data_IF_359055670727
#
_entry.id   IF_359055670727
#
_cell.length_a   1.000
_cell.length_b   1.000
_cell.length_c   1.000
_cell.angle_alpha   90.00
_cell.angle_beta   90.00
_cell.angle_gamma   90.00
#
_symmetry.space_group_name_H-M   'P 1'
#
loop_
_entity.id
_entity.type
_entity.pdbx_description
1 polymer ?
#
# COMPACT_ATOMS: atom_id res chain seq x y z
N UNK A 1 -41.24 7.00 -28.97
CA UNK A 1 -40.86 5.56 -28.78
C UNK A 1 -39.13 5.82 -28.90
N UNK A 2 -38.34 5.95 -28.08
CA UNK A 2 -36.83 5.71 -28.06
C UNK A 2 -36.62 4.48 -27.84
N UNK A 3 -35.74 3.64 -28.64
CA UNK A 3 -35.22 2.78 -28.38
C UNK A 3 -33.87 2.78 -27.73
N UNK A 4 -33.50 2.22 -26.77
CA UNK A 4 -32.44 1.72 -25.51
C UNK A 4 -31.45 0.77 -26.70
N UNK A 5 -30.61 1.39 -27.29
CA UNK A 5 -29.25 0.57 -27.68
C UNK A 5 -28.48 0.27 -26.40
N UNK A 6 -28.69 -0.99 -26.21
CA UNK A 6 -27.64 -1.96 -25.21
C UNK A 6 -26.17 -1.84 -25.46
N UNK A 7 -25.52 -1.09 -25.20
CA UNK A 7 -23.98 -1.53 -25.84
C UNK A 7 -23.47 -2.92 -25.74
N UNK A 8 -23.26 -3.39 -26.39
CA UNK A 8 -22.24 -4.78 -26.97
C UNK A 8 -21.03 -4.74 -26.29
N UNK A 9 -20.48 -4.78 -25.38
CA UNK A 9 -18.88 -4.80 -25.03
C UNK A 9 -18.33 -5.65 -25.86
N UNK A 10 -17.15 -4.76 -26.65
CA UNK A 10 -16.37 -5.12 -27.62
C UNK A 10 -15.51 -7.05 -26.81
N UNK A 11 -15.59 -7.60 -27.59
CA UNK A 11 -14.98 -9.19 -27.90
C UNK A 11 -13.92 -8.95 -26.83
N UNK A 12 -14.52 -9.20 -25.46
CA UNK A 12 -13.02 -9.29 -24.72
C UNK A 12 -11.59 -10.60 -25.18
N UNK A 13 -10.71 -10.07 -25.38
CA UNK A 13 -9.56 -11.27 -25.08
C UNK A 13 -10.00 -12.49 -24.23
N UNK A 14 -9.86 -14.15 -24.38
CA UNK A 14 -9.81 -14.89 -23.16
C UNK A 14 -8.81 -14.34 -22.36
N UNK A 15 -8.98 -13.98 -20.94
CA UNK A 15 -8.21 -13.69 -20.03
C UNK A 15 -8.02 -15.31 -19.14
N UNK A 16 -6.54 -15.90 -19.72
CA UNK A 16 -6.04 -17.49 -19.04
C UNK A 16 -6.01 -16.95 -17.26
N UNK A 17 -7.37 -17.49 -16.70
CA UNK A 17 -7.41 -17.81 -15.44
C UNK A 17 -7.36 -19.34 -15.07
N UNK A 18 -6.77 -20.49 -16.55
CA UNK A 18 -6.33 -21.48 -15.95
C UNK A 18 -4.68 -21.88 -16.94
N UNK A 19 -4.28 -22.62 -16.20
CA UNK A 19 -2.97 -23.33 -16.61
C UNK A 19 -3.38 -24.34 -18.27
N UNK A 20 -2.30 -24.75 -18.91
CA UNK A 20 -2.78 -25.69 -19.94
C UNK A 20 -3.49 -27.51 -18.96
N UNK A 21 -3.35 -27.40 -17.80
CA UNK A 21 -3.91 -28.82 -17.41
C UNK A 21 -5.02 -28.25 -16.60
N UNK A 22 -5.53 -26.65 -16.56
CA UNK A 22 -6.70 -26.65 -16.16
C UNK A 22 -6.51 -25.89 -14.62
N UNK A 23 -5.86 -25.59 -13.66
CA UNK A 23 -5.33 -25.36 -12.80
C UNK A 23 -5.24 -23.58 -12.15
N UNK A 24 -6.08 -23.06 -11.48
CA UNK A 24 -6.07 -21.88 -11.04
C UNK A 24 -4.31 -21.08 -11.48
N UNK A 25 -4.17 -20.48 -12.16
CA UNK A 25 -2.94 -19.36 -12.23
C UNK A 25 -2.76 -18.64 -11.17
N UNK A 26 -1.78 -18.79 -10.40
CA UNK A 26 -1.53 -18.39 -9.23
C UNK A 26 -0.72 -16.99 -9.58
N UNK A 27 -0.63 -15.55 -9.62
CA UNK A 27 0.10 -14.65 -10.13
C UNK A 27 1.27 -14.95 -9.17
N UNK A 28 2.48 -14.19 -9.88
CA UNK A 28 3.37 -13.64 -8.67
C UNK A 28 3.48 -12.51 -7.70
N UNK A 29 4.15 -12.46 -6.68
CA UNK A 29 3.95 -11.10 -5.83
C UNK A 29 4.99 -9.93 -5.80
N UNK A 30 4.82 -8.97 -6.43
CA UNK A 30 6.08 -8.06 -6.02
C UNK A 30 5.41 -7.24 -4.39
N UNK A 31 6.41 -6.33 -3.73
CA UNK A 31 6.59 -5.50 -2.87
C UNK A 31 7.56 -4.47 -2.42
N UNK A 32 6.66 -3.35 -2.64
CA UNK A 32 7.88 -2.05 -2.43
C UNK A 32 7.28 -1.83 -0.89
N UNK A 33 8.30 -1.21 -0.14
CA UNK A 33 7.84 -0.64 1.04
C UNK A 33 9.13 0.82 1.16
N UNK A 34 8.53 1.67 1.86
CA UNK A 34 9.19 2.98 1.97
C UNK A 34 9.27 3.08 3.32
N UNK A 35 10.59 3.66 3.84
CA UNK A 35 10.88 4.12 5.39
C UNK A 35 11.41 5.29 5.69
N UNK A 36 11.18 5.68 6.50
CA UNK A 36 11.72 6.79 6.89
C UNK A 36 13.39 6.70 7.65
N UNK A 37 13.64 7.65 7.77
CA UNK A 37 15.41 7.54 7.90
C UNK A 37 15.05 9.07 9.09
N UNK A 38 15.14 8.46 10.71
CA UNK A 38 15.15 9.32 11.69
C UNK A 38 16.62 9.75 12.24
N UNK A 39 17.00 10.37 12.95
CA UNK A 39 18.22 10.65 14.18
C UNK A 39 18.06 9.98 14.97
N UNK A 40 19.10 9.37 15.95
CA UNK A 40 19.67 8.66 16.40
C UNK A 40 19.02 8.98 18.28
N UNK A 41 19.44 10.51 18.09
CA UNK A 41 18.96 11.03 19.38
C UNK A 41 17.56 11.85 19.40
N UNK A 42 17.25 12.34 18.32
CA UNK A 42 15.82 13.12 18.56
C UNK A 42 14.72 12.22 17.66
N UNK A 43 14.87 11.18 17.32
CA UNK A 43 14.18 10.58 16.08
C UNK A 43 13.52 11.26 15.67
N UNK A 44 13.53 12.37 15.15
CA UNK A 44 12.77 13.02 13.85
C UNK A 44 14.07 12.89 12.93
N UNK A 45 12.71 13.08 11.65
CA UNK A 45 13.50 12.90 10.35
C UNK A 45 14.68 13.43 9.91
N UNK A 46 15.28 13.01 9.34
CA UNK A 46 17.00 13.20 8.68
C UNK A 46 17.38 13.12 7.60
N UNK A 47 17.62 14.16 6.38
CA UNK A 47 17.95 13.69 5.20
C UNK A 47 19.00 12.88 5.07
N UNK A 48 19.08 11.51 5.29
CA UNK A 48 20.13 10.49 5.43
C UNK A 48 19.81 9.56 4.08
N UNK A 49 19.19 9.76 2.89
CA UNK A 49 18.72 8.99 2.15
C UNK A 49 19.83 8.29 1.19
N UNK A 50 20.77 9.45 0.19
CA UNK A 50 21.96 9.82 -0.38
C UNK A 50 22.73 8.08 0.18
N UNK A 51 23.26 8.92 1.60
CA UNK A 51 24.36 7.77 2.04
C UNK A 51 23.73 6.30 2.24
N UNK A 52 22.74 6.28 2.79
CA UNK A 52 21.85 5.20 3.37
C UNK A 52 22.03 3.87 1.66
N UNK A 53 21.39 4.91 0.62
CA UNK A 53 21.14 4.15 -0.50
C UNK A 53 22.57 3.70 -1.38
N UNK A 54 23.53 4.61 -1.20
CA UNK A 54 25.19 4.25 -1.27
C UNK A 54 25.61 2.80 -0.36
N UNK A 55 25.34 2.87 0.63
CA UNK A 55 25.78 1.69 1.50
C UNK A 55 24.95 0.87 1.41
N UNK A 56 23.16 0.70 1.40
CA UNK A 56 22.88 -0.57 0.74
C UNK A 56 22.73 -1.02 -0.57
N UNK A 57 22.62 0.05 -1.33
CA UNK A 57 22.89 -0.39 -2.88
C UNK A 57 24.20 -1.49 -3.37
N UNK A 58 25.62 -1.90 -2.02
CA UNK A 58 26.47 -2.61 -2.24
C UNK A 58 26.13 -4.05 -2.65
N UNK A 59 24.83 -4.13 -1.40
CA UNK A 59 24.26 -5.91 -1.52
C UNK A 59 22.86 -5.90 -2.27
N UNK A 60 22.42 -4.48 -2.20
CA UNK A 60 20.86 -4.86 -2.70
C UNK A 60 21.02 -4.45 -4.17
N UNK A 61 21.40 -3.78 -4.07
CA UNK A 61 21.50 -3.42 -6.24
C UNK A 61 20.60 -2.19 -6.27
N UNK A 62 19.71 -2.46 -7.26
CA UNK A 62 18.82 -1.91 -7.90
C UNK A 62 17.77 -1.82 -6.76
N UNK A 63 17.37 -2.78 -5.60
CA UNK A 63 16.37 -2.99 -4.91
C UNK A 63 15.98 -1.75 -3.90
N UNK A 64 16.90 -0.73 -4.11
CA UNK A 64 16.74 0.13 -3.06
C UNK A 64 16.76 1.35 -3.96
N UNK A 65 16.10 2.52 -3.94
CA UNK A 65 15.81 3.39 -4.24
C UNK A 65 15.53 4.98 -3.52
N UNK A 66 15.70 5.86 -3.95
CA UNK A 66 15.58 7.28 -3.54
C UNK A 66 13.74 7.86 -4.12
N UNK A 67 13.35 8.03 -2.44
CA UNK A 67 11.83 8.63 -2.95
C UNK A 67 12.15 10.03 -3.05
N UNK A 68 10.71 10.64 -2.43
CA UNK A 68 10.48 12.53 -2.85
C UNK A 68 11.18 13.28 -1.99
N UNK A 69 11.04 12.56 -0.82
CA UNK A 69 11.93 13.64 0.46
C UNK A 69 13.44 12.48 0.83
N UNK A 70 14.46 13.14 0.50
CA UNK A 70 15.67 12.95 1.00
C UNK A 70 15.81 12.55 2.69
N UNK A 71 14.69 12.26 3.40
CA UNK A 71 14.34 11.49 4.70
C UNK A 71 13.59 9.82 4.38
N UNK A 72 13.41 9.55 2.93
CA UNK A 72 12.78 8.41 2.87
C UNK A 72 13.55 7.55 1.87
N UNK A 73 13.79 5.99 2.06
CA UNK A 73 14.04 5.12 1.06
C UNK A 73 13.50 4.15 0.71
N UNK A 74 13.20 3.56 -0.48
CA UNK A 74 12.10 2.70 -0.99
C UNK A 74 12.99 1.50 -1.28
N UNK A 75 12.51 0.14 -0.67
CA UNK A 75 13.08 -0.91 -0.94
C UNK A 75 12.28 -2.30 -2.04
N UNK A 76 12.51 -2.52 -2.67
CA UNK A 76 11.55 -3.54 -3.58
C UNK A 76 11.79 -5.11 -3.92
N UNK A 77 10.80 -6.03 -3.41
CA UNK A 77 11.33 -7.06 -4.34
C UNK A 77 11.66 -7.45 -5.37
N UNK A 78 12.13 -9.03 -6.10
CA UNK A 78 12.05 -9.35 -6.92
C UNK A 78 10.56 -10.25 -7.13
N UNK A 79 9.95 -10.45 -8.33
CA UNK A 79 8.61 -11.12 -8.40
C UNK A 79 9.13 -12.54 -7.70
N UNK A 80 7.94 -12.89 -6.82
CA UNK A 80 7.89 -13.80 -5.89
C UNK A 80 6.59 -14.71 -6.38
N UNK A 81 7.12 -16.18 -5.93
CA UNK A 81 6.07 -17.03 -6.73
C UNK A 81 5.31 -17.68 -4.91
N UNK A 82 5.96 -17.66 -3.96
CA UNK A 82 5.60 -18.63 -2.70
C UNK A 82 5.73 -17.51 -1.63
N UNK A 83 4.91 -17.55 -0.31
CA UNK A 83 4.79 -16.85 0.69
C UNK A 83 5.98 -17.12 1.37
N UNK A 84 6.89 -18.29 1.57
CA UNK A 84 8.31 -17.98 2.09
C UNK A 84 9.56 -17.03 1.17
N UNK A 85 9.07 -17.23 -0.18
CA UNK A 85 10.35 -16.55 -0.52
C UNK A 85 10.22 -14.57 -0.53
N UNK A 86 8.39 -14.33 -0.58
CA UNK A 86 8.46 -12.72 -0.31
C UNK A 86 9.05 -12.45 0.88
N UNK A 87 8.68 -13.44 2.05
CA UNK A 87 9.15 -12.95 3.21
C UNK A 87 10.39 -12.93 3.19
N UNK A 88 11.11 -13.79 3.04
CA UNK A 88 12.89 -13.89 2.80
C UNK A 88 13.34 -12.77 2.34
N UNK A 89 12.91 -12.44 1.10
CA UNK A 89 12.99 -11.08 0.55
C UNK A 89 12.97 -10.24 1.32
N UNK A 90 11.68 -9.59 1.93
CA UNK A 90 11.09 -8.61 2.68
C UNK A 90 12.38 -8.41 3.60
N UNK A 91 12.39 -9.44 4.95
CA UNK A 91 13.85 -10.02 5.76
C UNK A 91 14.66 -9.34 5.07
N UNK A 92 15.24 -10.25 4.24
CA UNK A 92 16.76 -9.35 3.83
C UNK A 92 16.91 -7.86 3.51
N UNK A 93 15.41 -7.09 2.72
CA UNK A 93 15.48 -5.50 2.39
C UNK A 93 15.70 -4.75 3.48
N UNK A 94 14.91 -5.26 4.61
CA UNK A 94 14.20 -4.55 5.59
C UNK A 94 16.38 -4.32 6.34
N UNK A 95 16.38 -5.99 6.64
CA UNK A 95 17.61 -5.94 7.57
C UNK A 95 18.96 -4.79 6.88
N UNK A 96 18.87 -5.10 5.45
CA UNK A 96 20.47 -4.20 4.89
C UNK A 96 19.95 -2.86 4.94
N UNK A 97 18.71 -2.44 4.73
CA UNK A 97 18.40 -1.09 4.85
C UNK A 97 18.86 -0.48 6.09
N UNK A 98 18.32 -1.34 7.44
CA UNK A 98 18.74 -0.77 8.62
C UNK A 98 20.48 -0.87 9.00
N UNK A 99 20.99 -1.81 8.29
CA UNK A 99 22.04 -1.75 8.65
C UNK A 99 22.50 -0.40 7.80
N UNK A 100 22.58 -0.36 7.00
CA UNK A 100 22.94 1.01 5.78
C UNK A 100 22.84 2.44 6.87
N UNK A 101 21.44 2.30 7.23
CA UNK A 101 20.73 3.09 8.17
C UNK A 101 21.82 3.91 9.59
N UNK A 102 22.18 2.53 10.00
CA UNK A 102 22.79 2.79 11.36
C UNK A 102 24.23 3.11 10.85
N UNK A 103 24.63 2.46 9.68
CA UNK A 103 26.00 2.71 9.26
C UNK A 103 26.15 4.41 8.90
N UNK A 104 25.08 5.09 8.42
CA UNK A 104 24.90 6.58 8.03
C UNK A 104 24.35 7.03 9.02
N UNK A 105 24.45 6.82 10.35
CA UNK A 105 24.24 7.42 11.78
C UNK A 105 22.85 8.04 11.87
N UNK A 106 21.81 6.91 11.25
CA UNK A 106 20.18 6.98 11.67
C UNK A 106 19.77 5.53 11.78
N UNK A 107 18.33 5.80 12.00
CA UNK A 107 17.11 4.38 12.20
C UNK A 107 16.46 4.42 11.33
N UNK A 108 16.54 3.11 10.51
CA UNK A 108 15.09 3.05 9.60
C UNK A 108 13.94 2.70 10.38
N UNK A 109 12.92 2.96 9.81
CA UNK A 109 11.59 3.22 10.80
C UNK A 109 10.60 2.69 9.80
N UNK A 110 9.27 1.94 9.98
CA UNK A 110 8.42 1.76 9.65
C UNK A 110 7.19 1.91 9.85
N UNK A 111 6.81 3.08 9.22
CA UNK A 111 5.71 3.99 9.43
C UNK A 111 4.90 4.93 8.68
N UNK A 112 3.70 5.04 8.60
CA UNK A 112 2.83 5.88 7.36
C UNK A 112 3.52 7.51 7.45
N UNK A 113 3.78 7.72 8.97
CA UNK A 113 4.05 9.32 9.10
C UNK A 113 5.18 9.39 9.88
N UNK A 114 5.67 10.20 10.09
CA UNK A 114 6.58 10.99 10.93
C UNK A 114 5.96 11.15 12.47
N UNK A 115 6.79 10.11 13.30
CA UNK A 115 5.86 10.43 14.74
C UNK A 115 6.61 11.41 15.44
N UNK A 116 7.75 11.89 15.32
CA UNK A 116 8.31 13.16 15.23
C UNK A 116 8.48 13.96 14.39
N UNK A 117 7.60 15.11 14.78
CA UNK A 117 7.83 16.11 13.52
C UNK A 117 9.88 16.50 13.14
N UNK A 118 9.81 17.12 12.15
CA UNK A 118 11.36 17.51 11.61
C UNK A 118 11.95 18.68 12.69
N UNK A 119 13.05 18.66 12.92
CA UNK A 119 13.43 19.63 13.12
C UNK A 119 13.94 21.15 12.45
N UNK A 120 13.66 20.54 11.20
CA UNK A 120 14.07 21.76 10.30
C UNK A 120 13.35 21.06 8.79
N UNK A 121 13.15 21.83 7.65
CA UNK A 121 12.54 21.29 6.57
C UNK A 121 13.31 20.50 5.62
N UNK A 122 13.08 18.83 5.41
CA UNK A 122 13.82 18.25 4.76
C UNK A 122 13.78 18.73 3.26
N UNK A 123 14.69 18.59 3.01
CA UNK A 123 14.84 18.71 1.03
C UNK A 123 13.95 17.68 0.03
N UNK A 124 13.21 18.09 -0.58
CA UNK A 124 12.69 17.01 -1.63
C UNK A 124 14.41 16.20 -2.22
N UNK A 125 14.25 15.18 -2.63
CA UNK A 125 15.09 14.38 -3.54
C UNK A 125 15.86 15.43 -4.77
N UNK A 126 16.83 15.54 -5.11
CA UNK A 126 17.78 15.93 -6.29
C UNK A 126 17.40 15.62 -7.54
N UNK A 127 16.63 15.31 -8.18
CA UNK A 127 15.98 14.54 -9.48
C UNK A 127 15.78 15.51 -10.11
N UNK A 128 15.52 15.95 -11.53
CA UNK A 128 14.73 16.64 -12.59
C UNK A 128 13.26 16.44 -12.27
N UNK A 129 12.59 15.19 -11.76
CA UNK A 129 11.37 14.91 -11.78
C UNK A 129 10.96 15.34 -10.57
N UNK A 130 11.34 15.29 -9.91
CA UNK A 130 11.03 15.33 -7.95
C UNK A 130 11.14 17.21 -7.98
N UNK A 131 12.33 17.63 -8.46
CA UNK A 131 12.24 19.24 -8.58
C UNK A 131 10.75 20.04 -9.46
N UNK A 132 10.97 18.85 -10.17
CA UNK A 132 9.48 19.78 -11.13
C UNK A 132 8.38 19.58 -10.28
N UNK A 133 8.08 18.29 -9.78
CA UNK A 133 6.71 17.82 -9.07
C UNK A 133 6.87 19.06 -7.67
N UNK A 134 7.85 19.12 -7.03
CA UNK A 134 7.52 20.56 -5.61
C UNK A 134 7.62 21.46 -6.17
N UNK A 135 7.65 22.00 -7.67
CA UNK A 135 7.52 23.68 -8.14
C UNK A 135 5.62 23.39 -8.29
N UNK A 136 5.51 22.76 -8.86
CA UNK A 136 3.75 22.30 -9.34
C UNK A 136 3.35 22.30 -8.00
N UNK A 137 3.66 21.16 -7.20
CA UNK A 137 2.49 21.05 -6.22
C UNK A 137 3.21 21.32 -4.67
N UNK A 138 3.73 22.69 -4.68
CA UNK A 138 4.52 23.65 -3.76
C UNK A 138 3.65 23.64 -2.33
N UNK A 139 2.34 23.83 -2.58
CA UNK A 139 1.26 24.03 -1.10
C UNK A 139 0.99 22.51 -0.62
N UNK A 140 1.56 21.34 -1.38
CA UNK A 140 1.23 19.97 -0.38
C UNK A 140 3.06 19.61 -0.30
N UNK A 141 3.45 20.33 -0.71
CA UNK A 141 4.72 19.58 0.36
C UNK A 141 5.44 21.01 1.04
N UNK A 142 5.07 22.29 1.36
CA UNK A 142 5.29 22.43 2.21
C UNK A 142 5.21 22.92 3.67
N UNK A 143 6.19 22.92 4.36
CA UNK A 143 5.87 22.25 5.58
C UNK A 143 5.86 20.75 5.88
N UNK A 144 6.87 20.03 5.19
CA UNK A 144 6.96 18.57 5.13
C UNK A 144 5.59 17.92 5.00
N UNK A 145 4.39 18.32 4.57
CA UNK A 145 2.92 17.90 5.12
C UNK A 145 2.64 16.40 4.20
N UNK A 146 3.80 16.29 3.50
CA UNK A 146 3.71 14.92 2.39
C UNK A 146 4.98 14.00 2.73
N UNK A 147 5.25 14.53 3.82
CA UNK A 147 6.25 12.91 4.58
C UNK A 147 5.53 11.93 4.73
N UNK A 148 5.18 11.14 3.80
CA UNK A 148 4.44 9.69 4.38
C UNK A 148 4.62 8.79 3.33
N UNK A 149 5.10 6.93 3.78
CA UNK A 149 5.20 6.12 3.64
C UNK A 149 4.12 4.83 3.67
N UNK A 150 4.24 3.90 2.47
CA UNK A 150 3.42 3.25 1.96
C UNK A 150 3.91 2.17 1.74
N UNK A 151 3.29 1.04 1.80
CA UNK A 151 3.45 -0.57 1.31
C UNK A 151 2.69 -0.48 -0.33
N UNK A 152 3.19 -0.60 -1.27
CA UNK A 152 2.79 -1.11 -2.34
C UNK A 152 2.63 -2.61 -2.44
N UNK A 153 2.17 -3.18 -2.88
CA UNK A 153 2.21 -4.28 -3.38
C UNK A 153 1.15 -4.84 -4.67
N UNK A 154 2.66 -5.40 -5.59
CA UNK A 154 2.20 -5.86 -7.14
C UNK A 154 1.69 -7.40 -6.96
N UNK A 155 0.30 -7.29 -8.04
CA UNK A 155 0.34 -9.11 -8.49
C UNK A 155 0.04 -9.14 -9.78
N UNK A 156 1.19 -9.85 -10.30
CA UNK A 156 1.26 -10.12 -11.72
C UNK A 156 -0.11 -10.38 -12.59
N UNK A 157 0.06 -9.87 -13.68
CA UNK A 157 -0.76 -9.42 -14.38
C UNK A 157 -0.36 -10.12 -15.68
N UNK A 158 -0.99 -10.98 -16.67
CA UNK A 158 -0.39 -11.35 -18.39
C UNK A 158 -0.47 -10.04 -19.48
N UNK A 159 -1.30 -9.00 -19.24
CA UNK A 159 -1.44 -7.97 -19.70
C UNK A 159 -2.24 -6.43 -19.17
N UNK A 160 -2.26 -5.16 -19.90
CA UNK A 160 -3.17 -4.13 -19.16
C UNK A 160 -4.57 -4.84 -18.85
N UNK A 161 -4.92 -5.44 -19.82
CA UNK A 161 -6.60 -5.93 -19.88
C UNK A 161 -6.84 -6.62 -18.12
N UNK A 162 -5.96 -7.82 -18.19
CA UNK A 162 -6.18 -8.23 -16.89
C UNK A 162 -5.70 -7.51 -15.45
N UNK A 163 -4.88 -6.40 -15.65
CA UNK A 163 -4.59 -5.84 -14.51
C UNK A 163 -5.62 -4.57 -14.13
N UNK A 164 -6.46 -4.39 -15.07
CA UNK A 164 -7.84 -3.31 -14.96
C UNK A 164 -9.09 -4.20 -14.78
N UNK A 165 -8.47 -5.52 -14.88
CA UNK A 165 -10.08 -6.61 -14.60
C UNK A 165 -9.78 -6.80 -12.98
N UNK A 166 -8.73 -6.76 -12.63
CA UNK A 166 -8.55 -7.57 -11.47
C UNK A 166 -8.67 -6.29 -10.41
N UNK A 167 -8.10 -4.75 -11.14
CA UNK A 167 -8.24 -3.39 -10.33
C UNK A 167 -9.87 -2.80 -10.46
N UNK A 168 -10.80 -3.22 -10.66
CA UNK A 168 -12.01 -2.96 -11.35
C UNK A 168 -13.04 -4.07 -9.89
N UNK A 169 -11.98 -5.02 -9.54
CA UNK A 169 -12.76 -6.30 -8.98
C UNK A 169 -12.56 -6.20 -7.53
N UNK A 170 -11.13 -6.23 -7.22
CA UNK A 170 -10.65 -5.74 -5.89
C UNK A 170 -11.52 -4.36 -5.30
N UNK A 171 -11.70 -3.02 -5.76
CA UNK A 171 -11.65 -2.16 -5.30
C UNK A 171 -13.06 -2.32 -4.34
N UNK A 172 -13.81 -2.63 -3.90
CA UNK A 172 -14.49 -3.16 -2.56
C UNK A 172 -13.45 -3.74 -1.46
N UNK A 173 -13.25 -4.33 -1.72
CA UNK A 173 -12.05 -4.89 -0.89
C UNK A 173 -10.45 -4.38 -0.21
N UNK A 174 -10.68 -3.30 -0.97
CA UNK A 174 -8.95 -2.71 -0.34
C UNK A 174 -9.11 -1.87 0.51
N UNK A 175 -10.82 -1.17 1.48
CA UNK A 175 -10.79 -0.97 2.69
C UNK A 175 -10.71 -1.31 3.73
N UNK A 176 -11.12 -3.03 3.72
CA UNK A 176 -10.56 -3.81 4.51
C UNK A 176 -8.93 -3.91 4.84
N UNK A 177 -8.37 -4.07 3.20
CA UNK A 177 -7.21 -4.33 3.23
C UNK A 177 -6.01 -3.16 3.98
N UNK A 178 -6.58 -1.91 3.34
CA UNK A 178 -6.35 -0.90 4.36
C UNK A 178 -6.24 -0.87 5.98
N UNK A 179 -7.34 -1.29 6.39
CA UNK A 179 -7.64 -1.24 7.98
C UNK A 179 -6.67 -2.04 8.65
N UNK A 180 -6.14 -3.59 7.90
CA UNK A 180 -5.31 -4.38 8.40
C UNK A 180 -4.03 -3.50 8.38
N UNK A 181 -3.79 -2.77 7.58
CA UNK A 181 -2.32 -1.89 7.37
C UNK A 181 -2.24 -1.06 8.03
N UNK A 182 -3.43 -0.52 8.98
CA UNK A 182 -3.19 1.09 9.42
C UNK A 182 -1.57 1.21 10.50
N UNK A 183 -0.52 1.91 10.29
CA UNK A 183 0.16 2.46 10.89
C UNK A 183 1.13 3.66 10.68
N UNK A 184 0.12 4.65 11.08
CA UNK A 184 -0.02 6.08 11.25
C UNK A 184 -0.46 7.26 11.90
N UNK A 185 -0.74 6.61 13.26
CA UNK A 185 -1.59 7.34 14.26
C UNK A 185 -0.96 8.75 14.62
N UNK A 186 0.00 9.18 15.05
CA UNK A 186 0.69 9.91 15.28
C UNK A 186 1.49 10.90 13.49
N UNK A 187 1.33 12.03 13.66
CA UNK A 187 1.62 13.08 12.77
C UNK A 187 2.09 14.85 13.02
N UNK A 188 3.51 14.90 13.23
CA UNK A 188 3.31 16.46 13.51
C UNK A 188 3.48 16.74 15.28
N UNK A 189 3.67 15.29 15.63
CA UNK A 189 3.86 15.24 17.52
C UNK A 189 2.71 14.93 18.10
N UNK A 190 1.97 15.02 17.27
CA UNK A 190 0.65 14.65 17.87
C UNK A 190 -0.43 13.15 17.50
N UNK A 191 -1.00 12.81 18.49
CA UNK A 191 -2.02 11.38 18.00
C UNK A 191 -3.74 12.28 17.25
N UNK A 192 -3.04 11.92 16.31
CA UNK A 192 -4.13 12.26 15.31
C UNK A 192 -5.57 12.23 15.09
N UNK A 193 -6.05 11.13 16.16
CA UNK A 193 -7.42 10.06 16.40
C UNK A 193 -7.25 9.11 15.19
N UNK A 194 -6.44 8.98 14.48
CA UNK A 194 -6.59 8.00 13.26
C UNK A 194 -5.54 7.44 13.24
N UNK A 195 -5.88 6.01 12.93
CA UNK A 195 -5.54 4.81 12.67
C UNK A 195 -4.69 4.88 11.82
N UNK A 196 -4.51 5.66 10.43
CA UNK A 196 -3.44 5.91 9.32
C UNK A 196 -4.17 6.98 8.99
N UNK A 197 -3.02 8.19 9.01
CA UNK A 197 -2.92 9.00 8.87
C UNK A 197 -2.56 9.88 7.81
N UNK A 198 -1.65 8.68 7.15
CA UNK A 198 -0.76 8.75 5.52
C UNK A 198 -2.46 8.79 5.02
N UNK A 199 -3.40 8.09 4.56
CA UNK A 199 -4.31 7.92 4.11
C UNK A 199 -4.98 9.70 4.14
N UNK A 200 -5.75 10.30 5.08
CA UNK A 200 -5.38 11.71 5.19
C UNK A 200 -4.29 12.67 4.24
N UNK A 201 -3.24 12.71 4.34
CA UNK A 201 -2.47 13.44 4.23
C UNK A 201 -1.86 12.82 2.60
N UNK A 202 -2.33 11.17 2.39
CA UNK A 202 -1.54 11.14 0.60
C UNK A 202 -3.20 11.27 -0.33
N UNK A 203 -4.14 11.30 0.20
CA UNK A 203 -5.68 11.95 -0.41
C UNK A 203 -5.43 13.22 -0.68
N UNK A 204 -4.73 14.12 -0.18
CA UNK A 204 -4.13 15.37 -0.85
C UNK A 204 -3.56 15.57 -1.83
N UNK A 205 -3.35 14.46 -3.00
CA UNK A 205 -2.92 14.50 -4.05
C UNK A 205 -3.99 14.41 -5.36
N UNK A 206 -4.03 14.76 -6.51
CA UNK A 206 -4.69 15.10 -6.91
C UNK A 206 -5.99 13.49 -7.64
N UNK A 207 -4.52 12.59 -7.56
CA UNK A 207 -5.72 11.17 -7.73
C UNK A 207 -5.83 10.34 -6.72
N UNK A 208 -5.63 10.71 -5.75
CA UNK A 208 -5.07 9.59 -4.64
C UNK A 208 -6.88 9.36 -3.88
N UNK A 209 -7.29 8.42 -4.81
CA UNK A 209 -8.58 8.16 -4.22
C UNK A 209 -9.05 6.68 -5.03
N UNK A 210 -10.18 6.11 -4.71
CA UNK A 210 -10.74 4.59 -5.58
C UNK A 210 -10.40 5.06 -7.07
N UNK A 211 -9.90 3.93 -7.73
CA UNK A 211 -10.27 3.63 -9.29
C UNK A 211 -11.56 3.97 -9.83
N UNK A 212 -12.13 4.47 -10.61
CA UNK A 212 -13.51 4.44 -11.76
C UNK A 212 -13.23 2.90 -11.80
N UNK A 213 -14.65 2.47 -12.51
CA UNK A 213 -14.48 1.43 -13.27
C UNK A 213 -14.01 1.84 -14.68
N UNK A 214 -12.67 0.92 -15.35
CA UNK A 214 -12.49 1.52 -16.55
C UNK A 214 -12.06 0.33 -17.04
N UNK A 215 -12.21 0.64 -18.86
CA UNK A 215 -11.76 -0.59 -19.53
C UNK A 215 -10.46 0.10 -20.12
N UNK A 216 -9.84 -0.82 -21.29
CA UNK A 216 -8.41 0.15 -21.72
C UNK A 216 -8.86 1.71 -22.22
N UNK A 217 -9.83 1.46 -22.82
CA UNK A 217 -9.92 3.11 -23.65
C UNK A 217 -9.93 4.24 -22.59
N UNK A 218 -11.54 3.81 -21.83
CA UNK A 218 -11.17 4.73 -21.11
C UNK A 218 -10.27 5.23 -19.70
N UNK A 219 -9.44 4.03 -19.54
CA UNK A 219 -8.59 4.05 -18.43
C UNK A 219 -7.10 5.01 -19.41
N UNK A 220 -6.74 4.89 -20.98
CA UNK A 220 -5.73 5.50 -21.32
C UNK A 220 -6.45 6.72 -21.58
N UNK A 221 -7.80 7.34 -21.90
CA UNK A 221 -8.60 8.53 -22.52
C UNK A 221 -8.45 9.05 -20.90
N UNK A 222 -8.97 8.48 -19.61
CA UNK A 222 -9.11 9.09 -18.56
C UNK A 222 -7.29 9.97 -18.31
N UNK A 223 -6.18 8.77 -18.30
CA UNK A 223 -4.78 9.40 -18.03
C UNK A 223 -4.46 9.94 -18.81
N UNK A 224 -4.84 10.61 -20.21
CA UNK A 224 -4.17 11.14 -20.90
C UNK A 224 -4.88 12.98 -20.48
N UNK A 225 -6.40 12.81 -20.26
CA UNK A 225 -7.52 14.15 -20.09
C UNK A 225 -5.93 14.53 -18.49
N UNK A 226 -5.77 13.53 -17.88
CA UNK A 226 -5.66 14.39 -16.27
C UNK A 226 -4.22 14.89 -16.92
N UNK A 227 -3.52 14.27 -17.28
CA UNK A 227 -1.62 14.95 -18.19
C UNK A 227 -2.28 15.96 -18.75
N UNK A 228 -3.18 16.08 -19.55
CA UNK A 228 -3.00 17.40 -20.48
C UNK A 228 -3.95 18.22 -20.15
N UNK A 229 -4.31 18.21 -18.72
CA UNK A 229 -5.47 19.56 -18.08
C UNK A 229 -4.17 19.60 -17.04
N UNK A 230 -3.03 19.25 -17.21
CA UNK A 230 -2.28 19.93 -16.08
C UNK A 230 -2.41 19.82 -14.39
N UNK A 231 -3.49 18.85 -14.49
CA UNK A 231 -3.86 18.34 -12.90
C UNK A 231 -2.47 17.21 -12.55
N UNK A 232 -2.29 16.58 -13.52
CA UNK A 232 -0.99 15.12 -13.42
C UNK A 232 0.25 16.25 -14.15
N UNK A 233 1.43 16.18 -13.64
CA UNK A 233 2.59 16.09 -14.26
C UNK A 233 3.16 15.19 -15.46
N UNK A 234 2.72 13.97 -15.14
CA UNK A 234 3.02 12.71 -15.67
C UNK A 234 1.73 11.48 -15.14
N UNK A 235 1.74 10.66 -15.97
CA UNK A 235 1.09 9.34 -15.70
C UNK A 235 1.25 8.22 -14.19
N UNK A 236 2.60 8.92 -13.69
CA UNK A 236 3.26 7.83 -12.53
C UNK A 236 2.15 8.81 -11.35
N UNK A 237 1.66 10.25 -11.82
CA UNK A 237 1.25 10.31 -10.74
C UNK A 237 -0.30 10.19 -10.46
N UNK A 238 -0.54 9.20 -11.51
CA UNK A 238 -1.75 8.06 -11.38
C UNK A 238 -2.08 7.69 -10.06
N UNK A 239 -2.49 8.27 -9.07
CA UNK A 239 -2.47 7.83 -7.80
C UNK A 239 -3.38 7.01 -7.18
N UNK A 240 -4.49 6.49 -7.85
CA UNK A 240 -5.49 5.36 -7.59
C UNK A 240 -5.27 4.27 -6.99
N UNK A 241 -5.91 4.48 -6.31
CA UNK A 241 -5.44 2.88 -5.33
C UNK A 241 -5.28 1.40 -5.67
N UNK A 242 -6.23 1.31 -6.54
CA UNK A 242 -5.44 0.21 -7.51
C UNK A 242 -5.85 0.77 -9.13
N UNK A 243 -4.57 0.14 -9.59
CA UNK A 243 -4.17 0.59 -11.22
C UNK A 243 -3.28 -0.30 -11.94
N UNK A 244 -3.24 -0.38 -13.42
CA UNK A 244 -2.01 -1.33 -13.89
C UNK A 244 -0.99 -0.16 -13.44
N UNK A 245 0.26 -1.13 -13.31
CA UNK A 245 1.60 -0.56 -13.53
C UNK A 245 2.06 -0.21 -14.50
N UNK A 246 2.74 0.75 -14.97
CA UNK A 246 3.46 1.59 -16.36
C UNK A 246 4.80 0.88 -16.31
N UNK A 247 4.97 0.28 -15.65
CA UNK A 247 6.32 -0.40 -15.90
C UNK A 247 6.69 -1.87 -15.59
N UNK A 248 5.75 -2.33 -14.87
CA UNK A 248 5.48 -3.70 -14.63
C UNK A 248 4.44 -4.13 -15.10
N UNK A 249 4.32 -5.35 -15.21
CA UNK A 249 3.33 -6.71 -16.05
C UNK A 249 2.20 -6.98 -14.83
N UNK A 250 1.76 -6.23 -13.79
CA UNK A 250 1.17 -6.31 -12.90
C UNK A 250 -0.20 -4.91 -12.41
N UNK A 251 -0.86 -5.69 -11.67
CA UNK A 251 -1.39 -4.83 -10.93
C UNK A 251 -1.18 -3.98 -9.40
N UNK A 252 -1.35 -2.86 -9.70
CA UNK A 252 -0.54 -2.42 -7.90
C UNK A 252 -1.45 -1.84 -7.54
N UNK A 253 -1.44 -2.04 -6.07
CA UNK A 253 -2.39 -1.99 -5.12
C UNK A 253 -1.60 -0.74 -4.03
N UNK A 254 -1.83 0.02 -3.44
CA UNK A 254 -1.19 1.37 -2.95
C UNK A 254 -1.80 1.67 -1.56
N UNK A 255 -2.95 1.30 -1.02
CA UNK A 255 -3.75 1.27 0.24
C UNK A 255 -3.11 1.22 1.52
N UNK A 256 -2.17 0.46 1.73
CA UNK A 256 -1.38 -0.08 2.58
C UNK A 256 -0.43 1.59 3.26
N UNK A 257 -0.40 1.42 4.92
CA UNK A 257 0.59 2.34 5.34
C UNK A 257 2.28 0.93 5.09
N UNK A 258 3.11 1.80 5.49
CA UNK A 258 4.22 0.49 5.55
C UNK A 258 4.28 0.45 6.60
N UNK A 259 3.83 -1.16 6.73
CA UNK A 259 3.66 -2.23 8.17
C UNK A 259 4.99 -2.26 8.87
N UNK A 260 4.64 -2.12 10.50
CA UNK A 260 5.38 -1.75 11.66
C UNK A 260 6.78 -3.45 11.46
N UNK A 261 5.80 -4.16 11.11
CA UNK A 261 6.67 -5.41 10.85
C UNK A 261 6.11 -6.60 9.85
N UNK A 262 7.05 -7.01 9.73
CA UNK A 262 6.95 -8.22 8.40
C UNK A 262 5.72 -9.17 8.11
N UNK A 263 5.85 -9.27 9.13
CA UNK A 263 4.17 -10.36 8.97
C UNK A 263 3.02 -9.79 8.44
N UNK A 264 2.94 -8.51 8.96
CA UNK A 264 1.72 -7.72 8.73
C UNK A 264 1.61 -7.19 7.15
N UNK A 265 2.91 -7.20 6.38
CA UNK A 265 3.40 -6.97 4.91
C UNK A 265 3.21 -8.42 4.24
N UNK A 266 3.73 -9.05 4.61
CA UNK A 266 3.22 -10.54 3.97
C UNK A 266 1.70 -10.60 4.32
N UNK A 267 0.80 -10.45 5.16
CA UNK A 267 -0.38 -10.75 5.27
C UNK A 267 -1.31 -9.95 4.09
N UNK A 268 -0.64 -8.94 4.36
CA UNK A 268 -2.20 -7.91 2.94
C UNK A 268 -1.26 -8.51 1.45
N UNK A 269 -0.23 -8.72 1.14
CA UNK A 269 0.58 -9.47 0.01
C UNK A 269 0.08 -10.82 -0.44
N UNK A 270 -0.13 -11.49 0.68
CA UNK A 270 -0.96 -12.94 0.68
C UNK A 270 -2.31 -12.76 0.23
N UNK A 271 -3.10 -11.81 0.78
CA UNK A 271 -4.38 -11.83 0.77
C UNK A 271 -4.97 -11.18 -0.48
N UNK A 272 -3.90 -10.46 -1.21
CA UNK A 272 -4.20 -9.48 -1.74
C UNK A 272 -3.89 -10.38 -3.19
N UNK A 273 -2.81 -11.76 -3.74
CA UNK A 273 -2.89 -12.47 -4.21
C UNK A 273 -3.87 -13.59 -3.87
N UNK A 274 -4.40 -14.19 -3.14
CA UNK A 274 -5.17 -14.83 -2.92
C UNK A 274 -6.68 -14.61 -3.52
N UNK A 275 -7.04 -13.05 -3.43
CA UNK A 275 -8.22 -12.49 -4.33
C UNK A 275 -8.06 -12.46 -5.49
N UNK A 276 -7.05 -12.21 -5.92
CA UNK A 276 -6.88 -11.94 -7.44
C UNK A 276 -6.75 -13.41 -8.15
N UNK A 277 -6.17 -14.12 -7.34
CA UNK A 277 -5.93 -15.31 -8.19
C UNK A 277 -7.64 -16.41 -7.86
N UNK A 278 -8.20 -16.24 -6.91
CA UNK A 278 -9.73 -15.76 -7.08
C UNK A 278 -10.16 -15.69 -8.30
N UNK A 279 -10.10 -14.16 -8.92
CA UNK A 279 -10.88 -14.10 -9.36
C UNK A 279 -10.47 -13.86 -10.92
N UNK A 280 -9.37 -14.26 -11.13
CA UNK A 280 -8.82 -14.62 -12.44
C UNK A 280 -9.31 -16.10 -12.69
N UNK A 281 -9.40 -17.03 -11.70
CA UNK A 281 -10.34 -18.20 -11.80
C UNK A 281 -11.54 -18.02 -12.39
N UNK A 282 -12.44 -17.16 -12.20
CA UNK A 282 -13.54 -17.12 -11.95
C UNK A 282 -14.15 -15.92 -13.18
N UNK A 283 -12.86 -15.28 -13.87
CA UNK A 283 -12.59 -14.26 -15.36
C UNK A 283 -13.60 -15.01 -16.34
N UNK A 284 -13.24 -16.42 -16.33
CA UNK A 284 -14.42 -16.93 -17.51
C UNK A 284 -15.91 -16.81 -17.21
N UNK A 285 -16.19 -16.78 -16.15
CA UNK A 285 -17.66 -16.52 -15.96
C UNK A 285 -18.54 -15.14 -16.52
N UNK A 286 -17.52 -14.04 -16.38
CA UNK A 286 -17.62 -12.99 -17.13
C UNK A 286 -18.73 -11.99 -16.59
N UNK A 287 -18.47 -12.34 -14.90
CA UNK A 287 -19.19 -11.01 -14.24
C UNK A 287 -18.72 -9.74 -14.14
N UNK A 288 -19.38 -8.95 -14.31
CA UNK A 288 -19.17 -7.38 -14.26
C UNK A 288 -18.81 -7.30 -12.85
N UNK A 289 -17.96 -5.91 -12.71
CA UNK A 289 -17.10 -5.33 -11.61
C UNK A 289 -18.39 -5.17 -10.39
N UNK A 290 -18.22 -5.18 -9.29
CA UNK A 290 -18.81 -4.98 -8.43
C UNK A 290 -19.75 -3.30 -8.32
N UNK A 291 -20.70 -3.56 -8.66
CA UNK A 291 -21.48 -1.53 -8.86
C UNK A 291 -21.37 -0.96 -7.39
N UNK A 292 -20.03 -0.93 -7.06
CA UNK A 292 -19.94 -0.02 -5.72
C UNK A 292 -19.72 1.60 -6.55
N UNK A 293 -20.23 2.10 -5.94
CA UNK A 293 -20.10 4.17 -6.53
C UNK A 293 -18.84 4.80 -5.72
N UNK A 294 -18.01 5.44 -6.51
CA UNK A 294 -16.89 5.79 -5.61
C UNK A 294 -16.96 6.72 -4.37
N UNK A 295 -17.74 7.77 -4.01
CA UNK A 295 -18.09 7.85 -2.86
C UNK A 295 -18.13 6.78 -1.68
N UNK A 296 -18.91 6.01 -1.71
CA UNK A 296 -19.39 5.23 -1.05
C UNK A 296 -17.72 4.63 -0.61
N UNK A 297 -17.44 4.11 -1.46
CA UNK A 297 -15.81 3.52 -1.41
C UNK A 297 -14.91 4.25 -0.52
N UNK A 298 -14.51 6.02 -1.00
CA UNK A 298 -14.15 7.28 -0.21
C UNK A 298 -14.19 6.91 1.15
N UNK A 299 -15.86 6.85 1.51
CA UNK A 299 -16.06 6.80 2.94
C UNK A 299 -15.84 4.95 3.59
N UNK A 300 -15.78 4.94 3.30
CA UNK A 300 -15.13 3.01 3.80
C UNK A 300 -13.72 3.49 3.75
N UNK A 301 -13.13 3.71 2.83
CA UNK A 301 -11.62 4.05 3.05
C UNK A 301 -11.50 4.82 4.21
N UNK A 302 -12.21 5.90 4.77
CA UNK A 302 -12.20 6.43 5.76
C UNK A 302 -12.47 6.25 7.02
N UNK A 303 -13.35 5.49 7.19
CA UNK A 303 -13.98 4.77 8.38
C UNK A 303 -12.81 3.58 8.61
N UNK A 304 -11.94 3.34 7.57
CA UNK A 304 -11.14 2.15 7.69
C UNK A 304 -9.77 3.18 8.34
N UNK A 305 -9.01 3.95 7.62
CA UNK A 305 -7.96 5.11 8.13
C UNK A 305 -8.57 5.19 9.70
N UNK A 306 -9.96 5.95 9.88
CA UNK A 306 -9.83 5.98 11.13
C UNK A 306 -10.12 5.29 12.31
N UNK A 307 -10.48 4.09 11.93
CA UNK A 307 -10.90 2.67 13.28
C UNK A 307 -10.02 1.84 13.25
N UNK A 308 -9.42 1.14 11.76
CA UNK A 308 -9.07 0.21 11.80
C UNK A 308 -9.05 -1.00 11.68
N UNK A 309 -9.24 -1.92 11.98
CA UNK A 309 -9.95 -3.30 12.17
C UNK A 309 -10.97 -3.45 13.51
N UNK A 310 -10.51 -2.33 14.12
CA UNK A 310 -11.49 -2.81 15.96
C UNK A 310 -12.69 -1.73 15.75
N UNK A 311 -14.27 -2.08 16.18
CA UNK A 311 -15.12 -1.30 16.13
C UNK A 311 -15.90 -1.74 14.75
N UNK A 312 -16.22 -0.56 14.08
CA UNK A 312 -17.48 -0.44 13.31
C UNK A 312 -17.16 -0.32 12.20
N UNK A 313 -17.13 -0.87 10.84
CA UNK A 313 -16.39 -0.63 9.62
C UNK A 313 -17.74 -0.45 8.43
N UNK A 314 -17.54 0.72 7.52
CA UNK A 314 -18.55 1.01 6.56
C UNK A 314 -18.42 -0.26 5.15
N UNK A 315 -19.04 -1.56 5.14
CA UNK A 315 -19.58 -2.00 4.37
C UNK A 315 -19.75 -1.58 3.02
N UNK A 316 -18.41 -1.46 1.94
CA UNK A 316 -18.64 -0.84 0.67
C UNK A 316 -19.85 -1.31 -0.06
N UNK A 317 -20.36 -2.64 -0.38
CA UNK A 317 -21.23 -3.38 -1.14
C UNK A 317 -22.66 -3.02 -0.65
N UNK A 318 -22.67 -2.75 1.11
CA UNK A 318 -24.24 -2.38 1.16
C UNK A 318 -24.76 -0.86 1.73
N UNK A 319 -23.61 -0.46 2.03
CA UNK A 319 -23.15 0.83 2.47
C UNK A 319 -23.69 0.98 4.07
N UNK A 320 -23.44 -0.15 4.48
CA UNK A 320 -24.04 -0.28 6.23
C UNK A 320 -22.80 0.04 7.25
N UNK A 321 -23.27 0.39 8.23
CA UNK A 321 -22.02 0.22 9.28
C UNK A 321 -22.35 -1.20 10.08
N UNK A 322 -20.48 -2.27 9.98
CA UNK A 322 -21.27 -3.41 10.30
C UNK A 322 -20.03 -3.42 11.07
N UNK A 323 -19.72 -4.59 11.76
CA UNK A 323 -18.73 -5.30 12.87
C UNK A 323 -17.23 -5.65 11.58
N UNK A 324 -16.21 -4.22 11.53
CA UNK A 324 -14.99 -4.65 11.11
C UNK A 324 -14.59 -5.91 11.07
N UNK A 325 -14.74 -6.66 11.78
CA UNK A 325 -14.48 -8.49 11.67
C UNK A 325 -15.45 -9.10 10.92
N UNK A 326 -16.43 -8.51 10.86
CA UNK A 326 -17.03 -8.99 9.07
C UNK A 326 -16.88 -8.96 7.82
N UNK A 327 -16.51 -8.12 7.68
CA UNK A 327 -15.45 -7.74 6.37
C UNK A 327 -14.20 -8.34 6.70
N UNK A 328 -13.82 -8.27 7.37
CA UNK A 328 -12.33 -9.20 7.48
C UNK A 328 -12.83 -11.07 7.16
N UNK A 329 -13.42 -11.36 7.90
CA UNK A 329 -14.40 -12.49 7.25
C UNK A 329 -15.02 -12.53 6.04
N UNK A 330 -15.48 -11.45 5.69
CA UNK A 330 -16.00 -11.79 4.40
C UNK A 330 -14.30 -11.54 3.05
N UNK A 331 -13.58 -11.07 3.65
CA UNK A 331 -12.67 -11.15 2.47
C UNK A 331 -11.97 -12.04 2.43
N UNK A 332 -10.91 -12.82 3.73
CA UNK A 332 -10.25 -14.32 3.78
C UNK A 332 -11.66 -15.21 3.17
N UNK A 333 -12.69 -15.44 3.36
CA UNK A 333 -14.03 -16.29 2.40
C UNK A 333 -13.37 -16.18 1.00
N UNK A 334 -13.40 -14.69 0.59
CA UNK A 334 -13.49 -14.49 -0.85
C UNK A 334 -11.91 -14.93 -1.49
N UNK A 335 -11.10 -14.51 -0.85
CA UNK A 335 -9.64 -15.02 -0.88
C UNK A 335 -9.42 -16.27 -1.12
N UNK A 336 -10.02 -17.13 -0.30
CA UNK A 336 -9.70 -18.46 0.37
C UNK A 336 -9.73 -19.76 -0.87
N UNK A 337 -10.46 -19.52 -1.71
CA UNK A 337 -10.16 -20.42 -3.35
C UNK A 337 -8.69 -19.90 -3.62
N UNK A 338 -8.15 -18.55 -4.37
CA UNK A 338 -6.65 -18.45 -4.51
C UNK A 338 -5.95 -18.64 -3.39
N UNK A 339 -5.89 -18.21 -2.10
CA UNK A 339 -5.05 -19.07 -0.98
C UNK A 339 -4.81 -20.22 -1.07
N UNK A 340 -5.97 -21.15 -1.23
CA UNK A 340 -5.77 -22.36 -1.41
C UNK A 340 -4.64 -23.07 -2.48
N UNK A 341 -4.99 -22.20 -3.83
CA UNK A 341 -4.09 -22.67 -5.03
C UNK A 341 -2.93 -22.43 -4.97
N UNK A 342 -2.81 -21.12 -4.02
CA UNK A 342 -1.10 -21.03 -3.92
C UNK A 342 -0.73 -21.58 -2.35
N UNK A 343 -1.32 -22.32 -1.36
CA UNK A 343 -0.73 -22.97 -0.28
C UNK A 343 -0.70 -21.96 0.60
N UNK A 344 -1.32 -20.99 0.62
CA UNK A 344 -1.68 -19.55 1.33
C UNK A 344 -2.33 -19.75 2.96
N UNK A 345 -2.65 -20.52 2.43
CA UNK A 345 -4.28 -20.40 3.77
C UNK A 345 -3.90 -20.16 4.75
N UNK A 346 -3.00 -21.41 5.35
CA UNK A 346 -2.77 -21.81 7.29
C UNK A 346 -1.87 -20.72 7.04
N UNK A 347 -0.88 -19.68 6.33
CA UNK A 347 -0.07 -18.77 6.60
C UNK A 347 -0.87 -17.52 6.70
N UNK A 348 -1.88 -17.21 6.23
CA UNK A 348 -2.90 -16.11 6.15
C UNK A 348 -4.00 -16.32 7.87
N UNK A 349 -3.89 -17.24 7.96
CA UNK A 349 -4.81 -17.73 8.68
C UNK A 349 -4.03 -17.56 10.18
N UNK A 350 -2.95 -17.77 10.26
CA UNK A 350 -1.73 -17.44 10.73
C UNK A 350 -1.52 -16.25 11.39
N UNK A 351 -0.98 -15.29 10.61
CA UNK A 351 -0.82 -14.21 10.56
C UNK A 351 -1.98 -13.29 10.97
N UNK A 352 -3.25 -13.51 10.25
CA UNK A 352 -4.33 -12.50 10.76
C UNK A 352 -4.97 -12.73 11.95
N UNK A 353 -4.91 -14.00 12.73
CA UNK A 353 -4.32 -14.56 14.21
C UNK A 353 -3.79 -13.48 14.89
N UNK A 354 -2.64 -14.14 14.57
CA UNK A 354 -1.71 -13.01 15.23
C UNK A 354 -1.62 -11.38 15.45
N UNK A 355 -1.78 -10.72 14.06
CA UNK A 355 -2.10 -9.28 14.10
C UNK A 355 -3.39 -9.20 15.00
N UNK A 356 -4.30 -9.67 14.63
CA UNK A 356 -5.69 -9.65 15.92
C UNK A 356 -5.29 -10.17 17.31
N UNK A 357 -4.34 -10.42 17.89
CA UNK A 357 -3.93 -10.90 19.34
C UNK A 357 -3.24 -9.30 19.37
N UNK A 358 -1.92 -9.25 18.43
CA UNK A 358 -1.01 -8.15 18.54
C UNK A 358 -1.38 -6.77 18.79
N UNK A 359 -2.50 -6.24 17.76
CA UNK A 359 -3.22 -5.06 17.31
C UNK A 359 -2.37 -4.76 15.98
N UNK A 360 -3.26 -3.68 15.36
CA UNK A 360 -2.27 -3.15 14.21
C UNK A 360 -0.69 -2.17 14.46
N UNK A 361 -0.18 -1.76 13.73
CA UNK A 361 0.69 -0.92 14.17
C UNK A 361 0.34 0.28 14.50
N UNK A 362 -0.74 1.16 14.07
CA UNK A 362 -1.32 2.26 15.01
C UNK A 362 -1.71 1.83 16.59
N UNK A 363 -2.16 0.67 17.06
CA UNK A 363 -2.68 0.41 18.28
C UNK A 363 -1.39 0.09 19.12
N UNK A 364 -0.17 -0.72 18.27
CA UNK A 364 0.85 -0.54 19.15
C UNK A 364 1.80 0.59 19.07
N UNK A 365 1.56 1.29 18.18
CA UNK A 365 2.17 2.81 18.64
C UNK A 365 1.71 3.41 19.81
N UNK A 366 0.46 3.33 19.96
CA UNK A 366 -0.25 3.69 21.10
C UNK A 366 -0.02 3.40 22.03
N UNK A 367 0.22 2.02 22.44
CA UNK A 367 0.05 0.89 23.85
C UNK A 367 1.54 1.45 23.83
N UNK A 368 2.91 1.68 23.19
CA UNK A 368 3.98 2.17 22.96
C UNK A 368 4.50 3.73 23.87
N UNK A 369 3.72 4.37 23.72
CA UNK A 369 3.43 6.12 24.24
C UNK A 369 2.80 5.48 25.73
N UNK A 370 1.31 4.87 25.81
CA UNK A 370 1.39 4.74 26.86
C UNK A 370 2.27 3.95 27.96
N UNK A 371 3.36 2.97 27.57
CA UNK A 371 4.31 2.70 28.07
C UNK A 371 5.57 3.71 28.57
N UNK A 372 5.50 4.36 27.78
CA UNK A 372 6.84 5.14 27.43
C UNK A 372 7.41 5.81 28.95
N UNK A 373 6.89 5.58 30.16
CA UNK A 373 7.15 6.78 31.60
C UNK A 373 7.65 8.00 31.24
N UNK A 374 7.42 8.62 30.09
CA UNK A 374 7.95 10.12 30.22
C UNK A 374 8.66 10.17 28.96
N UNK A 375 8.86 9.20 28.25
CA UNK A 375 10.25 9.47 27.04
C UNK A 375 9.26 9.62 25.63
N UNK A 376 7.89 9.85 25.76
CA UNK A 376 6.63 10.80 25.19
C UNK A 376 6.88 9.75 23.77
N UNK A 377 6.95 10.21 22.62
CA UNK A 377 6.85 9.89 21.26
C UNK A 377 8.05 9.46 20.66
N UNK A 378 9.27 9.80 21.41
CA UNK A 378 10.61 9.10 20.97
C UNK A 378 10.47 7.67 21.15
N UNK A 379 9.69 7.16 22.11
CA UNK A 379 9.35 5.82 22.58
C UNK A 379 9.01 5.08 21.59
N UNK A 380 7.52 5.87 20.71
CA UNK A 380 7.21 5.33 19.72
C UNK A 380 7.85 4.79 18.89
N UNK A 381 9.53 5.92 18.18
CA UNK A 381 10.19 5.64 17.45
C UNK A 381 11.17 4.55 17.52
N UNK A 382 11.36 4.66 18.70
CA UNK A 382 12.56 3.24 19.44
C UNK A 382 11.52 2.01 18.80
N UNK A 383 10.44 1.89 19.84
CA UNK A 383 9.40 0.36 19.70
C UNK A 383 9.52 0.27 17.64
N UNK A 384 8.92 1.28 17.24
CA UNK A 384 8.60 1.15 15.57
C UNK A 384 9.89 0.62 14.83
N UNK A 385 11.52 1.05 15.02
CA UNK A 385 12.94 0.92 14.84
C UNK A 385 12.82 -0.54 15.21
N UNK A 386 12.50 -1.18 16.14
CA UNK A 386 12.98 -2.67 16.49
C UNK A 386 11.70 -3.38 15.84
N UNK A 387 10.80 -2.91 15.46
CA UNK A 387 10.19 -4.00 15.06
C UNK A 387 10.24 -3.94 13.73
N UNK A 388 10.48 -2.78 12.92
CA UNK A 388 11.39 -3.03 11.55
C UNK A 388 12.18 -4.43 10.89
N UNK A 389 12.73 -4.14 12.21
CA UNK A 389 14.05 -5.37 11.43
C UNK A 389 14.00 -6.27 12.48
N UNK A 390 12.96 -6.35 13.32
CA UNK A 390 12.44 -7.85 13.87
C UNK A 390 11.52 -8.82 13.10
N UNK A 391 11.92 -9.79 12.09
CA UNK A 391 11.60 -10.75 11.25
C UNK A 391 11.59 -12.28 11.83
#
# INVERSE_FOLDING_TARGET
>A
MAVTEQGVLPDAVPLPGRDAVGRAVVPTLGVEEEFLLVDRLTRAPVPRAGPVIEAASHFLGDLVQEEFYRCMVEVCTRPATTATDVRAQLALLREAAAQAARASDCLLVASGTAVVPPDAPIPVTDTPRYRRMARQFGALVDGNLGIVCGCHVHVGAADRAQALFLANHVRPWLPTLQALAVNSPFAGGVDTGFASWRCVEFGRWPSAEPSPVLDIASYEESAAALVDSGILMDRRMIYWFARPSEHQPTVEFRVADTSADLDTTVLVALLLRGLCATLLAQAEERRPPPDVPVPRLRDAHRYAAQYGPTGLALDPFTGERVPARSLITALVAAAAPGLRAAGDEAEVHRLLSALLRKGTGAARQRAALHRSGGRGLRAVVDHLADLTTWA
#
